data_IF_080161340156
#
_entry.id   IF_080161340156
#
_cell.length_a   1.000
_cell.length_b   1.000
_cell.length_c   1.000
_cell.angle_alpha   90.00
_cell.angle_beta   90.00
_cell.angle_gamma   90.00
#
_symmetry.space_group_name_H-M   'P 1'
#
loop_
_entity.id
_entity.type
_entity.pdbx_description
1 polymer ?
#
# COMPACT_ATOMS: atom_id res chain seq x y z
N UNK A 1 8.33 -6.53 10.79
CA UNK A 1 9.37 -6.05 9.33
C UNK A 1 8.93 -6.27 8.62
N UNK A 2 9.07 -7.69 8.23
CA UNK A 2 8.79 -8.73 6.95
C UNK A 2 7.68 -8.06 6.00
N UNK A 3 6.40 -7.83 7.06
CA UNK A 3 5.02 -7.73 6.17
C UNK A 3 4.88 -6.21 6.01
N UNK A 4 5.60 -5.17 6.54
CA UNK A 4 5.72 -4.01 6.74
C UNK A 4 6.70 -3.38 5.52
N UNK A 5 7.97 -4.33 5.45
CA UNK A 5 8.59 -3.93 4.43
C UNK A 5 8.07 -3.94 3.07
N UNK A 6 7.31 -5.49 2.58
CA UNK A 6 6.19 -5.80 1.90
C UNK A 6 6.15 -4.76 1.04
N UNK A 7 4.86 -3.96 2.24
CA UNK A 7 3.56 -2.83 1.68
C UNK A 7 4.34 -1.44 1.17
N UNK A 8 5.67 -1.41 1.99
CA UNK A 8 6.50 -0.36 1.40
C UNK A 8 7.15 -0.52 0.09
N UNK A 9 7.73 -1.74 -0.28
CA UNK A 9 8.34 -1.80 -1.25
C UNK A 9 7.26 -1.76 -2.63
N UNK A 10 6.52 -2.53 -2.07
CA UNK A 10 4.95 -2.11 -3.31
C UNK A 10 4.57 -0.83 -3.58
N UNK A 11 4.62 -0.30 -3.10
CA UNK A 11 4.28 1.43 -3.37
C UNK A 11 5.72 2.18 -4.08
N UNK A 12 6.66 2.02 -3.79
CA UNK A 12 7.82 2.08 -4.63
C UNK A 12 7.86 1.55 -5.85
N UNK A 13 7.36 0.61 -5.72
CA UNK A 13 7.14 -0.06 -7.41
C UNK A 13 6.51 0.25 -8.11
N UNK A 14 5.11 0.77 -7.59
CA UNK A 14 4.32 1.39 -7.96
C UNK A 14 4.33 2.78 -9.11
N UNK A 15 5.01 3.27 -8.37
CA UNK A 15 6.00 4.77 -8.37
C UNK A 15 6.72 4.67 -9.93
N UNK A 16 7.65 3.98 -9.93
CA UNK A 16 8.89 3.41 -10.83
C UNK A 16 7.97 2.96 -12.00
N UNK A 17 7.16 1.91 -11.59
CA UNK A 17 6.26 1.62 -12.56
C UNK A 17 4.94 1.89 -13.62
N UNK A 18 5.37 3.69 -12.90
CA UNK A 18 4.15 4.58 -13.75
C UNK A 18 2.66 3.88 -13.96
N UNK A 19 2.10 2.99 -13.05
CA UNK A 19 0.90 2.25 -13.35
C UNK A 19 0.80 0.97 -14.04
N UNK A 20 1.75 0.62 -14.41
CA UNK A 20 1.67 -0.62 -14.93
C UNK A 20 1.53 -1.80 -13.47
N UNK A 21 0.38 -2.79 -14.01
CA UNK A 21 -0.19 -3.48 -13.21
C UNK A 21 0.36 -4.50 -12.46
N UNK A 22 1.76 -5.13 -12.79
CA UNK A 22 2.62 -5.91 -12.65
C UNK A 22 3.98 -5.69 -12.07
N UNK A 23 4.26 -5.10 -11.12
CA UNK A 23 5.62 -4.73 -10.75
C UNK A 23 6.47 -6.28 -10.62
N UNK A 24 7.44 -6.18 -12.01
CA UNK A 24 7.82 -7.27 -11.95
C UNK A 24 8.94 -7.86 -10.70
N UNK A 25 8.94 -8.88 -10.60
CA UNK A 25 9.38 -9.08 -9.52
C UNK A 25 11.44 -8.80 -8.99
N UNK A 26 12.09 -8.77 -10.04
CA UNK A 26 13.13 -7.72 -10.61
C UNK A 26 13.39 -6.31 -9.93
N UNK A 27 12.37 -5.22 -10.29
CA UNK A 27 11.81 -4.08 -9.13
C UNK A 27 12.13 -4.33 -7.70
N UNK A 28 11.28 -5.15 -7.37
CA UNK A 28 11.14 -5.35 -5.98
C UNK A 28 12.21 -6.04 -5.39
N UNK A 29 12.91 -6.52 -5.72
CA UNK A 29 14.69 -6.96 -5.33
C UNK A 29 15.24 -6.51 -5.22
N UNK A 30 15.28 -5.16 -6.18
CA UNK A 30 16.23 -3.82 -6.77
C UNK A 30 16.14 -3.47 -5.33
N UNK A 31 14.58 -2.92 -5.48
CA UNK A 31 14.70 -1.73 -4.23
C UNK A 31 14.88 -2.42 -2.83
N UNK A 32 14.69 -3.73 -2.72
CA UNK A 32 14.66 -4.05 -1.40
C UNK A 32 15.94 -4.19 -0.85
N UNK A 33 16.89 -4.44 -1.76
CA UNK A 33 18.49 -4.40 -1.62
C UNK A 33 19.30 -2.89 -1.41
N UNK A 34 18.85 -2.17 -1.87
CA UNK A 34 18.93 -0.92 -2.10
C UNK A 34 19.22 -0.25 -0.84
N UNK A 35 18.23 0.00 0.06
CA UNK A 35 17.44 0.13 1.16
C UNK A 35 18.35 0.46 2.38
N UNK A 36 18.61 -1.23 2.46
CA UNK A 36 19.37 -1.35 3.95
C UNK A 36 21.12 -1.13 3.36
N UNK A 37 21.22 -1.28 2.37
CA UNK A 37 22.74 -1.33 1.40
C UNK A 37 23.06 0.64 2.16
N UNK A 38 22.13 0.97 1.87
CA UNK A 38 22.62 2.95 1.96
C UNK A 38 22.03 3.03 3.49
N UNK A 39 21.08 2.26 4.35
CA UNK A 39 21.49 2.60 5.32
C UNK A 39 22.28 1.89 6.50
N UNK A 40 22.94 0.53 5.89
CA UNK A 40 24.48 0.21 6.69
C UNK A 40 25.03 1.02 6.48
N UNK A 41 25.02 1.78 5.06
CA UNK A 41 26.74 2.57 4.31
C UNK A 41 26.52 3.73 5.49
N UNK A 42 25.41 4.11 5.76
CA UNK A 42 25.39 5.97 6.48
C UNK A 42 25.95 5.47 7.92
N UNK A 43 25.27 4.55 8.23
CA UNK A 43 25.59 3.87 10.14
C UNK A 43 26.69 3.45 9.77
N UNK A 44 27.73 2.97 9.05
CA UNK A 44 29.41 2.45 9.23
C UNK A 44 30.06 4.33 9.46
N UNK A 45 29.27 5.02 8.03
CA UNK A 45 29.98 6.46 8.05
C UNK A 45 30.04 7.31 9.26
N UNK A 46 28.55 7.19 9.74
CA UNK A 46 28.90 8.90 11.08
C UNK A 46 27.83 8.42 11.62
N UNK A 47 27.33 7.24 12.69
CA UNK A 47 26.71 6.51 13.41
C UNK A 47 25.00 7.04 13.25
N UNK A 48 24.68 7.41 14.78
CA UNK A 48 23.08 7.50 15.02
C UNK A 48 23.29 9.44 14.30
N UNK A 49 24.14 10.13 14.18
CA UNK A 49 23.67 11.44 14.23
C UNK A 49 23.77 11.44 12.75
N UNK A 50 24.37 11.00 11.74
CA UNK A 50 24.21 11.05 10.30
C UNK A 50 22.93 10.60 9.98
N UNK A 51 22.83 9.85 10.45
CA UNK A 51 20.95 8.76 10.05
C UNK A 51 20.13 9.70 10.51
N UNK A 52 20.00 10.68 11.76
CA UNK A 52 19.18 11.53 12.04
C UNK A 52 19.39 12.68 10.95
N UNK A 53 20.07 13.15 10.66
CA UNK A 53 20.19 14.74 10.02
C UNK A 53 19.48 14.14 8.65
N UNK A 54 20.09 13.08 7.81
CA UNK A 54 19.87 12.71 7.01
C UNK A 54 18.18 12.30 6.98
N UNK A 55 17.33 11.75 7.57
CA UNK A 55 16.31 12.07 7.67
C UNK A 55 15.09 12.99 8.10
N UNK A 56 15.84 13.76 8.42
CA UNK A 56 15.25 15.52 8.81
C UNK A 56 15.44 16.09 7.52
N UNK A 57 16.13 16.02 6.88
CA UNK A 57 16.57 16.74 5.48
C UNK A 57 15.54 15.67 4.63
N UNK A 58 15.65 14.58 4.71
CA UNK A 58 14.72 14.23 3.60
C UNK A 58 13.11 13.95 4.07
N UNK A 59 12.46 14.17 5.20
CA UNK A 59 11.46 14.15 5.41
C UNK A 59 11.07 15.40 4.81
N UNK A 60 11.65 16.71 5.44
CA UNK A 60 11.34 18.24 5.13
C UNK A 60 10.12 18.56 3.72
N UNK A 61 10.96 18.06 2.40
CA UNK A 61 10.15 17.80 1.28
C UNK A 61 8.60 16.96 1.22
N UNK A 62 8.74 15.94 1.83
CA UNK A 62 7.56 15.06 1.98
C UNK A 62 6.36 15.69 3.06
N UNK A 63 6.91 16.17 3.86
CA UNK A 63 5.82 17.17 4.22
C UNK A 63 5.27 18.38 4.15
N UNK A 64 6.33 18.86 3.07
CA UNK A 64 5.71 19.78 2.46
C UNK A 64 4.46 19.22 1.47
N UNK A 65 4.62 18.49 1.09
CA UNK A 65 4.14 17.53 -0.40
C UNK A 65 2.48 16.70 0.73
N UNK A 66 2.37 16.41 1.59
CA UNK A 66 1.90 15.65 2.87
C UNK A 66 0.83 16.72 3.19
N UNK A 67 1.35 17.93 3.29
CA UNK A 67 0.67 19.40 3.33
C UNK A 67 -0.45 20.03 2.17
N UNK A 68 0.01 19.76 1.24
CA UNK A 68 -0.54 20.08 -0.60
C UNK A 68 -1.26 19.03 -0.68
N UNK A 69 -1.22 17.63 -0.36
CA UNK A 69 -2.25 16.58 -0.60
C UNK A 69 -3.40 16.72 0.34
N UNK A 70 -3.33 16.88 1.56
CA UNK A 70 -3.75 17.22 2.86
C UNK A 70 -5.07 18.59 2.29
N UNK A 71 -4.65 19.57 2.22
CA UNK A 71 -5.35 20.39 1.55
C UNK A 71 -6.27 20.07 0.19
N UNK A 72 -5.75 19.38 -0.96
CA UNK A 72 -6.16 19.14 -1.87
C UNK A 72 -7.39 18.11 -1.76
N UNK A 73 -7.14 17.21 -0.47
CA UNK A 73 -8.53 16.49 -0.30
C UNK A 73 -9.38 17.27 0.82
N UNK A 74 -9.11 17.72 1.68
CA UNK A 74 -10.15 18.92 1.99
C UNK A 74 -10.87 19.51 0.85
N UNK A 75 -10.33 20.08 0.25
CA UNK A 75 -10.82 21.27 -1.19
C UNK A 75 -12.03 20.34 -1.78
N UNK A 76 -11.15 19.11 -2.46
CA UNK A 76 -12.36 18.19 -2.63
C UNK A 76 -13.50 17.56 -1.93
N UNK A 77 -13.10 17.43 -1.04
CA UNK A 77 -14.53 17.01 0.01
C UNK A 77 -15.46 18.50 -0.11
N UNK A 78 -14.76 19.59 0.18
CA UNK A 78 -15.66 20.81 0.34
C UNK A 78 -16.38 21.28 -1.32
N UNK A 79 -15.85 20.77 -2.15
CA UNK A 79 -15.74 20.77 -3.70
C UNK A 79 -17.23 19.91 -4.05
N UNK A 80 -17.83 19.16 -3.04
CA UNK A 80 -19.10 18.31 -3.17
C UNK A 80 -20.01 19.24 -2.21
N UNK A 81 -20.91 20.53 -2.93
CA UNK A 81 -21.98 20.49 -2.89
C UNK A 81 -23.22 19.71 -3.68
N UNK A 82 -23.61 18.56 -3.10
CA UNK A 82 -24.72 17.15 -3.56
C UNK A 82 -23.61 16.43 -4.39
N UNK A 83 -23.81 15.37 -3.70
CA UNK A 83 -23.70 13.94 -4.76
C UNK A 83 -24.75 13.95 -5.19
N UNK A 84 -23.96 14.47 -6.64
CA UNK A 84 -24.58 13.97 -7.88
C UNK A 84 -24.41 12.50 -8.09
N UNK A 85 -25.51 12.11 -8.24
CA UNK A 85 -25.96 10.85 -8.55
C UNK A 85 -25.49 10.06 -9.41
N UNK A 86 -24.59 10.34 -10.38
CA UNK A 86 -24.20 10.25 -11.81
C UNK A 86 -22.84 10.27 -11.97
N UNK A 87 -22.24 9.95 -11.50
CA UNK A 87 -20.43 9.30 -11.88
C UNK A 87 -19.67 8.49 -11.31
N UNK A 88 -20.63 7.74 -10.19
CA UNK A 88 -19.77 6.99 -9.77
C UNK A 88 -19.73 4.96 -10.65
N UNK A 89 -21.57 5.41 -11.66
CA UNK A 89 -21.75 4.37 -11.90
C UNK A 89 -20.60 3.83 -13.33
N UNK A 90 -19.99 4.39 -13.79
CA UNK A 90 -18.93 4.15 -14.68
C UNK A 90 -17.75 3.49 -14.38
N UNK A 91 -17.41 3.19 -13.10
CA UNK A 91 -16.33 2.98 -12.88
C UNK A 91 -16.73 1.10 -12.45
N UNK A 92 -17.64 1.28 -12.11
CA UNK A 92 -18.40 -0.21 -11.74
C UNK A 92 -19.09 -1.25 -13.21
N UNK A 93 -19.65 -0.13 -13.94
CA UNK A 93 -20.32 -0.99 -14.91
C UNK A 93 -19.46 -1.99 -15.79
N UNK A 94 -18.21 -2.17 -15.66
CA UNK A 94 -17.80 -3.17 -16.35
C UNK A 94 -16.85 -4.34 -15.75
N UNK A 95 -17.68 -4.34 -14.26
CA UNK A 95 -17.63 -5.98 -13.63
C UNK A 95 -18.58 -6.01 -13.41
N UNK A 96 -19.51 -6.92 -14.66
CA UNK A 96 -20.22 -7.86 -14.64
C UNK A 96 -19.85 -8.97 -15.52
N UNK A 97 -20.01 -10.52 -15.52
CA UNK A 97 -20.48 -10.92 -14.44
C UNK A 97 -20.05 -12.47 -13.71
N UNK A 98 -18.70 -12.26 -13.13
CA UNK A 98 -17.91 -13.14 -12.38
C UNK A 98 -18.25 -13.57 -11.11
N UNK A 99 -18.84 -13.28 -10.39
CA UNK A 99 -19.13 -12.87 -8.78
C UNK A 99 -19.82 -14.17 -8.31
N UNK A 100 -21.11 -14.14 -9.93
CA UNK A 100 -22.52 -14.92 -9.91
C UNK A 100 -21.85 -16.84 -9.93
N UNK A 101 -20.57 -16.65 -10.25
CA UNK A 101 -19.91 -17.99 -10.27
C UNK A 101 -18.77 -18.46 -9.37
N UNK A 102 -18.70 -17.00 -8.62
CA UNK A 102 -17.91 -17.70 -7.50
C UNK A 102 -18.65 -17.69 -6.15
N UNK A 103 -19.74 -16.93 -6.02
CA UNK A 103 -20.32 -16.66 -4.82
C UNK A 103 -21.41 -19.11 -4.64
N UNK A 104 -20.90 -19.62 -5.74
CA UNK A 104 -21.15 -20.96 -5.93
C UNK A 104 -20.07 -21.69 -5.45
N UNK A 105 -19.34 -21.45 -4.70
CA UNK A 105 -18.79 -23.25 -4.37
C UNK A 105 -18.91 -23.41 -2.86
N UNK A 106 -19.40 -24.36 -2.20
CA UNK A 106 -20.22 -24.94 -1.16
C UNK A 106 -19.90 -24.50 0.32
N UNK A 107 -20.73 -23.76 0.76
CA UNK A 107 -20.55 -23.69 2.30
C UNK A 107 -20.64 -25.25 2.57
N UNK A 108 -19.47 -25.71 3.25
CA UNK A 108 -19.77 -26.96 4.19
C UNK A 108 -18.22 -27.24 4.38
N UNK A 109 -18.25 -27.77 5.67
CA UNK A 109 -17.19 -28.37 6.75
C UNK A 109 -15.74 -26.96 7.07
N UNK A 110 -16.25 -26.31 8.11
CA UNK A 110 -15.33 -27.19 9.33
C UNK A 110 -16.26 -27.14 10.94
N UNK A 111 -17.49 -26.91 10.57
CA UNK A 111 -18.16 -26.94 12.11
C UNK A 111 -17.85 -27.96 12.78
N UNK A 112 -16.82 -29.32 12.51
CA UNK A 112 -16.30 -30.40 12.78
C UNK A 112 -14.84 -30.05 13.80
N UNK A 113 -14.34 -28.72 13.31
CA UNK A 113 -13.23 -28.49 14.46
C UNK A 113 -13.43 -27.79 15.99
N UNK A 114 -15.12 -27.33 16.18
CA UNK A 114 -15.28 -26.93 17.04
C UNK A 114 -16.12 -28.08 18.24
N UNK A 115 -16.22 -29.62 17.89
CA UNK A 115 -16.03 -30.78 18.72
C UNK A 115 -14.72 -31.19 19.13
N UNK A 116 -13.68 -30.99 18.56
CA UNK A 116 -12.27 -31.67 19.03
C UNK A 116 -11.77 -30.50 20.13
N UNK A 117 -12.01 -28.97 20.10
CA UNK A 117 -11.93 -28.43 21.41
C UNK A 117 -12.36 -28.45 22.31
N UNK A 118 -13.09 -29.19 22.97
CA UNK A 118 -14.01 -29.90 23.94
C UNK A 118 -13.65 -31.21 24.81
N UNK A 119 -12.29 -31.71 24.25
CA UNK A 119 -11.61 -32.68 24.92
C UNK A 119 -10.00 -32.66 24.97
N UNK A 120 -9.54 -31.41 25.40
CA UNK A 120 -8.18 -31.58 25.83
C UNK A 120 -8.06 -30.44 27.09
#
# INVERSE_FOLDING_TARGET
>A
VITLVNSGILVLCFLDSSGATDPSIGIRLIWSAIIPLIGGGLLLAGGLTAIKTACIIAGFPISILLGIMGFSLIKSLRQDPKFQENEIVSIQADASPLEKKLVQTPKKEDKELNDQLIVE
#
